data_IF_459054417700
#
_entry.id   IF_459054417700
#
_cell.length_a   1.000
_cell.length_b   1.000
_cell.length_c   1.000
_cell.angle_alpha   90.00
_cell.angle_beta   90.00
_cell.angle_gamma   90.00
#
_symmetry.space_group_name_H-M   'P 1'
#
loop_
_entity.id
_entity.type
_entity.pdbx_description
1 polymer ?
#
# COMPACT_ATOMS: atom_id res chain seq x y z
N UNK A 1 -44.51 -3.69 3.69
CA UNK A 1 -43.53 -3.37 2.40
C UNK A 1 -42.18 -3.13 2.78
N UNK A 2 -41.99 -2.58 4.43
CA UNK A 2 -40.68 -2.53 4.76
C UNK A 2 -39.47 -3.53 5.15
N UNK A 3 -40.53 -5.03 5.07
CA UNK A 3 -38.81 -6.07 5.41
C UNK A 3 -38.48 -6.58 4.14
N UNK A 4 -38.63 -6.09 3.00
CA UNK A 4 -37.86 -6.58 1.05
C UNK A 4 -36.99 -5.42 1.21
N UNK A 5 -36.43 -4.63 1.86
CA UNK A 5 -35.66 -3.59 1.85
C UNK A 5 -34.61 -3.86 2.87
N UNK A 6 -35.21 -4.08 4.01
CA UNK A 6 -33.80 -4.08 5.35
C UNK A 6 -33.34 -5.44 4.79
N UNK A 7 -33.68 -6.78 3.60
CA UNK A 7 -33.36 -7.99 3.71
C UNK A 7 -32.63 -7.70 2.21
N UNK A 8 -32.74 -6.62 1.04
CA UNK A 8 -31.30 -6.46 0.25
C UNK A 8 -30.86 -5.78 0.61
N UNK A 9 -30.89 -4.93 1.49
CA UNK A 9 -29.31 -4.04 2.26
C UNK A 9 -28.52 -5.00 3.32
N UNK A 10 -28.99 -6.12 3.47
CA UNK A 10 -28.11 -6.94 4.16
C UNK A 10 -27.43 -7.71 3.03
N UNK A 11 -28.12 -8.53 2.27
CA UNK A 11 -27.65 -9.49 1.30
C UNK A 11 -26.45 -8.49 0.40
N UNK A 12 -27.05 -7.33 0.27
CA UNK A 12 -25.65 -6.58 -0.54
C UNK A 12 -24.57 -6.44 0.73
N UNK A 13 -24.72 -6.22 1.46
CA UNK A 13 -23.56 -5.91 2.82
C UNK A 13 -23.01 -6.96 3.35
N UNK A 14 -23.71 -8.43 2.92
CA UNK A 14 -22.57 -9.39 3.39
C UNK A 14 -21.78 -10.07 1.78
N UNK A 15 -22.65 -9.85 0.47
CA UNK A 15 -21.73 -9.47 -0.58
C UNK A 15 -20.51 -8.66 -0.57
N UNK A 16 -20.78 -7.70 0.23
CA UNK A 16 -19.54 -7.27 -0.15
C UNK A 16 -18.25 -7.28 1.14
N UNK A 17 -18.56 -7.60 1.99
CA UNK A 17 -17.87 -7.89 3.98
C UNK A 17 -17.45 -9.38 3.26
N UNK A 18 -18.32 -10.73 2.80
CA UNK A 18 -17.10 -11.22 2.38
C UNK A 18 -15.69 -11.37 2.08
N UNK A 19 -15.80 -10.85 0.59
CA UNK A 19 -14.85 -10.79 -0.33
C UNK A 19 -13.54 -10.01 0.54
N UNK A 20 -14.36 -8.39 0.77
CA UNK A 20 -13.28 -8.16 1.55
C UNK A 20 -12.46 -8.31 2.36
N UNK A 21 -13.35 -9.38 3.71
CA UNK A 21 -12.54 -10.08 4.54
C UNK A 21 -11.47 -11.63 4.14
N UNK A 22 -12.03 -11.80 2.69
CA UNK A 22 -11.06 -12.97 2.11
C UNK A 22 -9.81 -12.33 1.43
N UNK A 23 -9.87 -10.95 0.83
CA UNK A 23 -8.83 -10.33 0.23
C UNK A 23 -8.25 -9.82 1.45
N UNK A 24 -8.51 -9.51 2.49
CA UNK A 24 -7.55 -9.30 3.90
C UNK A 24 -7.21 -10.06 4.21
N UNK A 25 -7.53 -11.62 4.42
CA UNK A 25 -6.65 -12.01 4.65
C UNK A 25 -6.07 -12.94 3.70
N UNK A 26 -6.18 -13.22 2.63
CA UNK A 26 -5.03 -13.16 1.50
C UNK A 26 -3.73 -12.40 1.47
N UNK A 27 -4.14 -11.08 1.48
CA UNK A 27 -3.45 -10.05 1.56
C UNK A 27 -2.39 -9.72 2.39
N UNK A 28 -3.27 -9.97 3.96
CA UNK A 28 -1.95 -10.69 5.07
C UNK A 28 -1.02 -11.55 4.86
N UNK A 29 -1.62 -13.04 4.37
CA UNK A 29 -0.51 -13.82 4.75
C UNK A 29 0.16 -13.52 3.14
N UNK A 30 -0.02 -13.07 2.02
CA UNK A 30 0.78 -12.82 1.25
C UNK A 30 2.16 -11.80 1.51
N UNK A 31 1.71 -10.62 1.89
CA UNK A 31 2.25 -9.34 1.82
C UNK A 31 3.38 -9.62 3.28
N UNK A 32 2.24 -10.58 4.30
CA UNK A 32 3.24 -10.74 5.68
C UNK A 32 4.42 -11.79 5.64
N UNK A 33 3.93 -12.62 4.71
CA UNK A 33 5.02 -13.78 4.16
C UNK A 33 6.09 -13.08 3.23
N UNK A 34 6.02 -11.73 3.15
CA UNK A 34 6.82 -11.07 1.65
C UNK A 34 7.71 -10.47 2.61
N UNK A 35 6.94 -9.94 3.87
CA UNK A 35 8.11 -8.70 4.88
C UNK A 35 8.77 -9.76 6.11
N UNK A 36 8.12 -10.84 5.91
CA UNK A 36 8.78 -11.99 7.51
C UNK A 36 10.19 -12.23 6.76
N UNK A 37 9.95 -12.93 5.49
CA UNK A 37 11.21 -13.42 4.81
C UNK A 37 12.52 -12.53 4.98
N UNK A 38 12.04 -11.09 4.73
CA UNK A 38 13.00 -9.73 4.52
C UNK A 38 13.01 -9.31 5.96
N UNK A 39 12.65 -9.10 7.00
CA UNK A 39 12.36 -8.95 8.39
C UNK A 39 13.51 -9.78 8.22
N UNK A 40 13.24 -11.20 8.80
CA UNK A 40 14.13 -12.11 9.26
C UNK A 40 15.59 -12.29 8.41
N UNK A 41 16.05 -12.23 7.10
CA UNK A 41 17.14 -11.82 6.68
C UNK A 41 17.58 -10.49 7.10
N UNK A 42 16.90 -9.73 7.30
CA UNK A 42 17.67 -8.19 7.80
C UNK A 42 18.43 -8.82 9.51
N UNK A 43 17.15 -9.06 10.52
CA UNK A 43 17.76 -10.00 11.68
C UNK A 43 18.93 -10.83 11.72
N UNK A 44 19.22 -11.41 10.91
CA UNK A 44 20.05 -12.65 10.86
C UNK A 44 21.44 -11.75 10.31
N UNK A 45 21.79 -10.49 9.72
CA UNK A 45 22.85 -9.91 9.41
C UNK A 45 23.01 -9.69 8.43
N UNK A 46 22.38 -10.09 7.71
CA UNK A 46 22.60 -10.32 6.06
C UNK A 46 22.01 -8.85 5.57
N UNK A 47 22.73 -8.16 4.72
CA UNK A 47 22.73 -6.47 4.10
C UNK A 47 21.47 -7.21 3.41
N UNK A 48 20.53 -6.29 3.29
CA UNK A 48 19.16 -6.47 3.17
C UNK A 48 19.16 -5.42 2.25
N UNK A 49 18.98 -5.79 0.74
CA UNK A 49 19.12 -5.11 -0.32
C UNK A 49 18.15 -3.70 -0.48
N UNK A 50 18.39 -2.75 -0.74
CA UNK A 50 17.54 -1.87 -0.99
C UNK A 50 16.06 -2.05 -1.88
N UNK A 51 16.13 -2.85 -2.65
CA UNK A 51 15.19 -3.33 -3.31
C UNK A 51 14.09 -4.47 -2.47
N UNK A 52 14.83 -5.41 -1.62
CA UNK A 52 14.17 -6.07 -0.67
C UNK A 52 13.30 -4.65 0.63
N UNK A 53 13.98 -3.64 0.84
CA UNK A 53 12.99 -3.50 2.22
C UNK A 53 11.95 -1.88 1.06
N UNK A 54 11.90 -1.93 -0.16
CA UNK A 54 10.75 -1.33 -1.33
C UNK A 54 9.94 -2.27 -1.25
N UNK A 55 10.06 -3.65 -1.48
CA UNK A 55 9.05 -4.53 -1.15
C UNK A 55 8.34 -4.80 -0.03
N UNK A 56 9.12 -4.48 0.76
CA UNK A 56 8.63 -4.37 2.34
C UNK A 56 7.44 -4.02 2.99
N UNK A 57 8.10 -2.50 2.55
CA UNK A 57 7.46 -0.99 2.42
C UNK A 57 5.54 -0.66 1.40
N UNK A 58 6.13 -1.71 0.09
CA UNK A 58 5.15 -1.79 -0.70
C UNK A 58 4.11 -3.06 -0.03
N UNK A 59 3.93 -3.87 0.71
CA UNK A 59 3.69 -4.68 1.16
C UNK A 59 3.15 -3.81 2.54
N UNK A 60 3.51 -3.62 3.61
CA UNK A 60 2.88 -2.62 4.64
C UNK A 60 1.80 -1.62 3.91
N UNK A 61 1.93 -0.83 3.11
CA UNK A 61 1.43 -0.06 2.30
C UNK A 61 -0.20 -0.56 1.98
N UNK A 62 0.26 -1.88 0.78
CA UNK A 62 -1.08 -2.91 0.51
C UNK A 62 -1.91 -3.40 1.71
N UNK A 63 -1.51 -3.97 2.84
CA UNK A 63 -1.99 -4.26 4.24
C UNK A 63 -2.50 -2.73 4.50
N UNK A 64 -2.58 -1.86 4.99
CA UNK A 64 -2.70 -0.34 5.26
C UNK A 64 -4.19 -0.05 4.16
N UNK A 65 -3.63 0.16 3.44
CA UNK A 65 -4.77 0.41 1.96
C UNK A 65 -6.28 -0.88 2.45
N UNK A 66 -5.63 -2.10 2.23
CA UNK A 66 -6.82 -3.56 2.48
C UNK A 66 -7.54 -3.34 3.84
N UNK A 67 -6.96 -2.91 5.01
CA UNK A 67 -7.29 -3.19 6.08
C UNK A 67 -8.23 -1.84 6.44
N UNK A 68 -8.25 -0.33 5.67
CA UNK A 68 -8.93 0.98 5.43
C UNK A 68 -10.16 1.10 5.20
N UNK A 69 -10.39 -0.12 3.27
CA UNK A 69 -11.85 -0.59 3.06
C UNK A 69 -12.74 -1.46 3.96
N UNK A 70 -11.65 -2.63 4.29
CA UNK A 70 -12.49 -3.25 5.22
C UNK A 70 -12.76 -2.76 7.05
N UNK A 71 -12.28 -1.45 7.12
CA UNK A 71 -12.91 -1.23 8.15
C UNK A 71 -13.99 -0.02 7.65
N UNK A 72 -13.67 0.54 6.62
CA UNK A 72 -14.69 1.43 6.11
C UNK A 72 -16.16 0.24 6.01
N UNK A 73 -16.17 -0.93 5.42
CA UNK A 73 -17.28 -1.60 5.35
C UNK A 73 -17.78 -1.54 6.51
N UNK A 74 -16.76 -2.56 7.77
CA UNK A 74 -17.34 -2.35 8.94
C UNK A 74 -17.95 -1.63 9.74
N UNK A 75 -17.59 -0.60 9.54
CA UNK A 75 -17.15 1.12 10.50
C UNK A 75 -18.85 1.66 9.68
N UNK A 76 -18.36 1.82 8.36
CA UNK A 76 -19.52 2.45 7.66
C UNK A 76 -21.22 2.56 8.11
N UNK A 77 -21.37 1.40 8.74
CA UNK A 77 -22.62 0.86 9.46
C UNK A 77 -22.69 1.64 10.65
N UNK A 78 -22.34 1.55 11.43
CA UNK A 78 -22.09 2.55 12.72
C UNK A 78 -21.98 4.27 12.56
N UNK A 79 -20.83 4.55 11.83
CA UNK A 79 -20.21 5.72 11.84
C UNK A 79 -20.20 6.33 10.24
N UNK A 80 -20.55 7.29 10.05
CA UNK A 80 -20.31 7.74 8.84
C UNK A 80 -19.33 8.35 8.57
N UNK A 81 -18.35 7.84 8.51
CA UNK A 81 -16.51 7.81 8.08
C UNK A 81 -16.03 8.07 6.47
N UNK A 82 -17.07 8.18 5.87
CA UNK A 82 -17.36 7.68 4.84
C UNK A 82 -16.23 8.94 3.74
N UNK A 83 -15.73 10.07 4.35
CA UNK A 83 -14.81 10.81 3.75
C UNK A 83 -13.30 10.63 3.86
N UNK A 84 -13.55 10.63 5.20
CA UNK A 84 -12.18 9.95 6.08
C UNK A 84 -11.41 8.92 5.51
N UNK A 85 -12.29 7.96 5.37
CA UNK A 85 -11.98 6.46 5.19
C UNK A 85 -11.42 6.58 3.43
N UNK A 86 -12.34 7.44 2.79
CA UNK A 86 -11.89 7.54 1.38
C UNK A 86 -10.51 8.44 0.90
N UNK A 87 -10.28 9.18 1.65
CA UNK A 87 -9.22 9.94 2.28
C UNK A 87 -7.65 9.39 2.16
N UNK A 88 -8.21 8.57 3.34
CA UNK A 88 -7.07 7.31 3.68
C UNK A 88 -6.97 6.39 2.57
N UNK A 89 -7.90 5.69 2.18
CA UNK A 89 -7.73 4.77 1.19
C UNK A 89 -7.15 5.19 -0.40
N UNK A 90 -7.33 6.86 -0.62
CA UNK A 90 -6.85 7.29 -1.76
C UNK A 90 -5.01 7.34 -1.47
N UNK A 91 -5.17 7.76 -0.12
CA UNK A 91 -3.46 8.10 -0.01
C UNK A 91 -2.70 6.96 -0.12
N UNK A 92 -2.99 5.98 0.73
CA UNK A 92 -2.41 4.68 0.45
C UNK A 92 -2.49 4.02 -1.34
N UNK A 93 -3.42 4.33 -1.52
CA UNK A 93 -3.75 3.43 -3.22
C UNK A 93 -2.65 4.97 -4.05
N UNK A 94 -2.34 5.74 -3.98
CA UNK A 94 -1.61 6.40 -4.47
C UNK A 94 0.23 5.93 -4.12
N UNK A 95 0.18 6.04 -2.59
CA UNK A 95 1.45 5.81 -2.13
C UNK A 95 2.57 4.85 -2.96
N UNK A 96 1.24 3.45 -3.29
CA UNK A 96 1.33 2.12 -3.63
C UNK A 96 1.93 2.28 -5.37
N UNK A 97 1.25 3.07 -5.85
CA UNK A 97 0.94 3.27 -7.50
C UNK A 97 3.04 3.95 -7.59
N UNK A 98 2.99 4.77 -7.05
CA UNK A 98 4.40 5.68 -6.71
C UNK A 98 5.33 4.94 -6.28
N UNK A 99 5.33 3.62 -5.44
CA UNK A 99 6.42 2.95 -5.04
C UNK A 99 6.63 1.66 -5.73
N UNK A 100 5.43 1.38 -6.56
CA UNK A 100 5.21 0.40 -7.73
C UNK A 100 5.70 0.69 -8.87
N UNK A 101 5.65 2.03 -8.89
CA UNK A 101 6.21 2.56 -10.48
C UNK A 101 7.88 2.78 -10.22
N UNK A 102 8.18 3.28 -9.25
CA UNK A 102 10.01 2.94 -8.33
C UNK A 102 10.75 1.69 -8.73
N UNK A 103 9.71 0.68 -8.25
CA UNK A 103 9.91 -0.79 -8.36
C UNK A 103 10.55 -1.19 -10.27
N UNK A 104 9.49 -0.45 -10.68
CA UNK A 104 9.44 -1.47 -11.96
C UNK A 104 10.91 -0.52 -12.66
N UNK A 105 10.83 0.98 -12.16
CA UNK A 105 11.94 1.53 -13.17
C UNK A 105 13.32 1.46 -12.46
N UNK A 106 13.50 0.50 -11.49
CA UNK A 106 14.80 0.04 -10.63
C UNK A 106 14.72 -1.31 -11.67
N UNK A 107 13.79 -1.77 -12.12
CA UNK A 107 13.81 -3.55 -12.64
C UNK A 107 14.17 -3.08 -13.81
N UNK A 108 13.74 -2.10 -14.96
CA UNK A 108 13.97 -1.41 -16.35
C UNK A 108 15.55 -1.35 -16.14
N UNK A 109 15.92 -0.74 -15.67
CA UNK A 109 17.20 -0.03 -15.22
C UNK A 109 18.40 -1.05 -15.25
N UNK A 110 17.91 -2.44 -14.45
CA UNK A 110 18.66 -3.86 -14.35
C UNK A 110 18.92 -4.47 -15.83
N UNK A 111 17.90 -4.28 -16.66
CA UNK A 111 17.38 -5.33 -17.59
C UNK A 111 18.42 -4.49 -18.61
N UNK A 112 18.17 -3.33 -18.36
CA UNK A 112 18.46 -2.30 -19.70
C UNK A 112 20.21 -2.17 -19.94
N UNK A 113 20.83 -2.79 -18.91
CA UNK A 113 22.27 -2.53 -18.96
C UNK A 113 23.12 -0.82 -18.57
N UNK A 114 22.08 -0.12 -18.77
CA UNK A 114 22.25 1.40 -18.65
C UNK A 114 22.41 1.94 -17.87
N UNK A 115 24.01 1.91 -17.69
CA UNK A 115 24.97 2.93 -17.66
C UNK A 115 24.86 2.95 -15.84
N UNK A 116 26.56 2.25 -15.32
CA UNK A 116 26.62 2.26 -14.39
C UNK A 116 26.86 3.12 -13.57
N UNK A 117 27.00 4.27 -13.70
CA UNK A 117 26.43 5.87 -13.13
C UNK A 117 25.18 6.03 -12.36
N UNK A 118 23.99 5.74 -13.30
CA UNK A 118 22.47 5.83 -13.09
C UNK A 118 21.82 4.68 -11.76
N UNK A 119 22.64 3.38 -12.28
CA UNK A 119 22.42 2.52 -11.38
C UNK A 119 23.43 2.84 -10.02
N UNK A 120 24.92 3.10 -9.78
CA UNK A 120 25.50 3.27 -8.94
C UNK A 120 24.66 4.58 -8.18
N UNK A 121 24.27 5.75 -8.95
CA UNK A 121 23.46 6.50 -8.34
C UNK A 121 21.82 6.53 -7.31
N UNK A 122 21.05 5.64 -7.75
CA UNK A 122 20.12 4.84 -7.55
C UNK A 122 20.62 3.81 -6.56
N UNK A 123 21.76 2.71 -6.54
CA UNK A 123 22.21 2.05 -5.42
C UNK A 123 22.70 2.62 -4.33
N UNK A 124 23.46 4.16 -4.50
CA UNK A 124 23.65 5.03 -3.06
C UNK A 124 22.68 5.83 -2.72
N UNK A 125 21.70 6.22 -3.65
CA UNK A 125 20.54 6.83 -2.86
C UNK A 125 20.00 5.62 -1.81
N UNK A 126 19.54 4.56 -2.62
CA UNK A 126 18.69 3.89 -1.73
C UNK A 126 19.92 2.95 -0.54
N UNK A 127 21.38 3.05 -0.76
CA UNK A 127 22.03 2.65 0.48
C UNK A 127 22.19 3.79 1.52
N UNK A 128 21.51 5.20 1.38
CA UNK A 128 22.18 5.93 1.93
C UNK A 128 20.64 7.33 2.96
N UNK A 129 20.13 6.78 1.61
CA UNK A 129 18.74 7.70 1.39
C UNK A 129 17.60 6.83 1.30
N UNK A 130 17.51 5.48 1.51
CA UNK A 130 16.72 4.45 1.48
C UNK A 130 15.14 5.48 2.45
N UNK A 131 15.24 5.43 3.70
CA UNK A 131 14.21 5.85 4.49
C UNK A 131 13.43 7.53 3.80
N UNK A 132 14.61 8.20 3.39
CA UNK A 132 14.71 9.49 3.09
C UNK A 132 13.70 9.29 1.59
N UNK A 133 14.01 8.84 0.49
CA UNK A 133 12.86 8.22 -0.61
C UNK A 133 11.69 8.15 -0.27
N UNK A 134 11.27 6.79 0.39
CA UNK A 134 10.13 6.82 1.58
C UNK A 134 9.47 7.61 1.65
N UNK A 135 9.97 8.34 2.95
CA UNK A 135 9.57 9.57 3.57
C UNK A 135 8.58 10.64 2.15
N UNK A 136 10.02 10.84 1.24
CA UNK A 136 9.57 11.97 -0.05
C UNK A 136 8.39 11.32 -0.84
N UNK A 137 8.66 9.62 -1.14
CA UNK A 137 7.47 9.14 -2.11
C UNK A 137 5.94 9.23 -0.61
N UNK A 138 6.10 9.27 0.48
CA UNK A 138 4.56 8.91 1.24
C UNK A 138 4.39 10.78 1.61
N UNK A 139 5.34 11.79 1.76
CA UNK A 139 5.17 13.13 1.46
C UNK A 139 4.26 13.73 0.34
N UNK A 140 4.70 12.95 -1.04
CA UNK A 140 4.42 13.38 -2.13
C UNK A 140 2.85 12.91 -2.18
N UNK A 141 2.87 11.41 -1.89
CA UNK A 141 1.19 10.98 -1.71
C UNK A 141 0.28 11.75 -0.67
N UNK A 142 0.68 12.83 0.19
CA UNK A 142 0.08 13.27 1.17
C UNK A 142 -0.31 14.50 0.70
N UNK A 143 0.52 15.28 0.01
CA UNK A 143 0.30 16.38 -1.06
C UNK A 143 -0.54 16.24 -1.81
N UNK A 144 -0.33 15.37 -2.73
CA UNK A 144 -1.49 15.18 -3.38
C UNK A 144 -2.57 14.46 -2.96
N UNK A 145 -2.63 13.77 -1.87
CA UNK A 145 -4.34 13.39 -1.04
C UNK A 145 -4.74 14.57 -0.38
N UNK A 146 -4.06 15.69 0.08
CA UNK A 146 -4.42 16.90 -0.02
C UNK A 146 -4.86 18.26 -0.99
N UNK A 147 -4.11 17.60 -1.86
CA UNK A 147 -5.01 18.67 -3.19
C UNK A 147 -6.46 18.03 -3.64
N UNK A 148 -6.56 16.97 -3.72
CA UNK A 148 -7.73 16.33 -3.47
C UNK A 148 -8.93 16.61 -3.03
N UNK A 149 -8.39 16.38 -1.45
CA UNK A 149 -9.60 17.12 -0.15
C UNK A 149 -9.53 18.46 -0.44
N UNK A 150 -8.74 19.71 -0.88
CA UNK A 150 -8.85 21.08 -0.76
C UNK A 150 -9.93 21.25 -2.24
N UNK A 151 -9.97 20.17 -3.45
CA UNK A 151 -10.48 20.57 -4.36
C UNK A 151 -11.51 20.02 -4.20
N UNK A 152 -12.60 19.29 -3.21
CA UNK A 152 -13.73 18.16 -2.84
C UNK A 152 -14.67 19.68 -2.10
#
# INVERSE_FOLDING_TARGET
MAGSAEGGTNVLYLGLLVPALMALVAGLVIHSFIIGVNVSDWWRGRSVTPVDLIVTLLGILRICAQSAITLDVFLGRFLPLDFLMFTVYLFFTNANVLVTSLLSFIYCLKISNLHTRLFLYLRRMISHRTGRLIVFLLLFSAVNCSMVFVMV
#
